data_IF_284072998794
#
_entry.id   IF_284072998794
#
_cell.length_a   1.000
_cell.length_b   1.000
_cell.length_c   1.000
_cell.angle_alpha   90.00
_cell.angle_beta   90.00
_cell.angle_gamma   90.00
#
_symmetry.space_group_name_H-M   'P 1'
#
loop_
_entity.id
_entity.type
_entity.pdbx_description
1 polymer ?
#
# COMPACT_ATOMS: atom_id res chain seq x y z
N UNK A 1 10.05 -25.87 1.10
CA UNK A 1 9.41 -27.41 0.72
C UNK A 1 8.73 -27.22 -0.43
N UNK A 2 8.26 -28.24 -1.27
CA UNK A 2 7.78 -28.44 -2.77
C UNK A 2 6.18 -28.31 -2.11
N UNK A 3 5.51 -27.53 -2.57
CA UNK A 3 3.70 -27.58 -2.51
C UNK A 3 3.45 -26.64 -1.35
N UNK A 4 3.91 -26.24 -0.69
CA UNK A 4 3.87 -25.37 0.80
C UNK A 4 3.56 -24.18 0.39
N UNK A 5 2.41 -23.59 1.07
CA UNK A 5 2.11 -22.28 0.98
C UNK A 5 2.26 -21.40 2.22
N UNK A 6 3.03 -20.64 1.97
CA UNK A 6 3.30 -18.95 2.49
C UNK A 6 3.17 -18.08 2.92
N UNK A 7 2.57 -17.41 4.57
CA UNK A 7 2.47 -15.88 4.34
C UNK A 7 3.43 -15.28 4.10
N UNK A 8 3.21 -13.97 3.56
CA UNK A 8 4.59 -12.83 3.83
C UNK A 8 4.01 -11.68 4.17
N UNK A 9 4.40 -11.51 5.11
CA UNK A 9 4.06 -9.93 5.83
C UNK A 9 4.96 -9.26 6.65
N UNK A 10 5.26 -8.24 6.58
CA UNK A 10 6.26 -7.48 7.32
C UNK A 10 5.95 -7.65 8.66
N UNK A 11 4.79 -7.69 9.19
CA UNK A 11 4.07 -7.35 10.85
C UNK A 11 3.95 -5.79 10.90
N UNK A 12 4.12 -5.34 10.23
CA UNK A 12 3.43 -4.16 10.86
C UNK A 12 1.66 -3.83 10.15
N UNK A 13 1.48 -3.63 11.38
CA UNK A 13 -0.30 -3.87 11.45
C UNK A 13 -0.21 -2.10 11.53
N UNK A 14 -0.80 -1.50 10.36
CA UNK A 14 -1.28 -0.18 10.39
C UNK A 14 -2.86 0.57 9.72
N UNK A 15 -3.32 1.17 10.16
CA UNK A 15 -4.42 2.01 9.68
C UNK A 15 -4.33 2.44 8.45
N UNK A 16 -5.46 2.63 7.48
CA UNK A 16 -5.38 3.14 6.04
C UNK A 16 -5.34 4.69 6.23
N UNK A 17 -5.81 4.89 7.43
CA UNK A 17 -5.88 6.25 7.96
C UNK A 17 -3.55 7.05 7.89
N UNK A 18 -3.67 6.22 8.75
CA UNK A 18 -1.65 6.09 8.90
C UNK A 18 -1.01 6.41 7.20
N UNK A 19 -1.42 5.33 7.00
CA UNK A 19 -0.78 5.53 5.66
C UNK A 19 -0.76 6.15 5.17
N UNK A 20 -1.95 6.69 4.72
CA UNK A 20 -2.37 7.66 3.83
C UNK A 20 -1.55 9.40 4.42
N UNK A 21 -1.34 9.52 5.66
CA UNK A 21 -0.86 10.40 6.22
C UNK A 21 0.33 10.14 6.20
N UNK A 22 1.10 8.87 6.28
CA UNK A 22 2.49 8.99 6.11
C UNK A 22 2.93 9.07 4.77
N UNK A 23 2.13 9.16 3.59
CA UNK A 23 2.49 9.01 2.14
C UNK A 23 2.34 10.37 2.08
N UNK A 24 1.99 11.54 2.47
CA UNK A 24 1.45 12.72 2.22
C UNK A 24 2.22 13.30 2.83
N UNK A 25 2.83 13.10 4.13
CA UNK A 25 3.99 13.30 4.80
C UNK A 25 5.71 13.25 4.22
N UNK A 26 5.58 11.75 3.51
CA UNK A 26 6.56 11.80 2.30
C UNK A 26 7.01 12.71 1.41
N UNK A 27 5.68 12.38 1.02
CA UNK A 27 5.63 13.74 -0.53
C UNK A 27 5.67 15.02 0.09
N UNK A 28 5.03 15.51 0.46
CA UNK A 28 5.33 17.13 0.94
C UNK A 28 7.06 17.18 1.42
N UNK A 29 7.75 16.19 2.28
CA UNK A 29 9.12 15.96 2.66
C UNK A 29 10.29 15.82 1.30
N UNK A 30 9.87 15.26 0.33
CA UNK A 30 10.87 14.30 -0.59
C UNK A 30 10.49 14.87 -1.95
N UNK A 31 9.27 15.53 -2.30
CA UNK A 31 9.22 15.51 -3.48
C UNK A 31 8.40 17.24 -3.96
N UNK A 32 7.48 17.04 -3.47
CA UNK A 32 7.08 18.32 -3.58
C UNK A 32 6.50 19.36 -1.87
N UNK A 33 6.85 19.78 -1.16
CA UNK A 33 6.71 20.56 -0.32
C UNK A 33 5.37 21.73 0.16
N UNK A 34 4.72 22.27 -1.83
CA UNK A 34 3.64 22.66 -1.64
C UNK A 34 2.48 21.85 -1.83
N UNK A 35 2.72 20.02 -1.83
CA UNK A 35 1.60 19.24 -2.10
C UNK A 35 0.15 19.88 -1.11
N UNK A 36 -0.86 20.23 -1.86
CA UNK A 36 -1.97 20.38 -1.58
C UNK A 36 -3.26 18.71 -1.76
N UNK A 37 -2.51 17.49 -1.31
CA UNK A 37 -3.46 16.53 -1.01
C UNK A 37 -4.20 16.52 0.34
N UNK A 38 -5.10 15.80 0.09
CA UNK A 38 -5.92 15.68 1.56
C UNK A 38 -6.54 14.53 1.61
N UNK A 39 -6.71 13.93 2.81
CA UNK A 39 -7.71 12.69 3.12
C UNK A 39 -9.34 13.13 2.82
N UNK A 40 -10.45 12.41 2.29
CA UNK A 40 -11.93 12.67 2.01
C UNK A 40 -11.92 11.04 2.67
N UNK A 41 -12.47 10.98 3.63
CA UNK A 41 -13.32 10.04 3.87
C UNK A 41 -14.81 9.84 2.84
N UNK A 42 -15.07 8.64 2.91
CA UNK A 42 -16.04 8.33 1.58
C UNK A 42 -16.82 7.03 2.68
N UNK A 43 -18.13 6.30 1.86
CA UNK A 43 -18.85 5.27 2.51
C UNK A 43 -18.23 4.20 1.79
N UNK A 44 -18.00 2.91 3.09
CA UNK A 44 -17.39 1.88 2.42
C UNK A 44 -17.96 0.88 1.67
N UNK A 45 -17.07 0.24 0.92
CA UNK A 45 -17.34 -0.68 0.11
C UNK A 45 -18.10 -1.74 0.77
N UNK A 46 -19.18 -2.76 0.52
CA UNK A 46 -20.11 -3.78 1.22
C UNK A 46 -18.62 -5.03 1.57
N UNK A 47 -18.71 -5.21 2.53
CA UNK A 47 -17.56 -6.83 2.64
C UNK A 47 -15.99 -5.89 2.48
N UNK A 48 -16.15 -4.47 3.19
CA UNK A 48 -14.50 -3.78 2.84
C UNK A 48 -14.21 -4.47 4.22
N UNK A 49 -12.90 -5.28 3.73
CA UNK A 49 -11.80 -5.59 5.32
C UNK A 49 -11.63 -4.40 6.63
N UNK A 50 -11.81 -4.83 7.41
CA UNK A 50 -11.45 -4.09 8.21
C UNK A 50 -9.81 -3.85 8.83
N UNK A 51 -9.01 -4.76 8.61
CA UNK A 51 -7.15 -5.09 8.83
C UNK A 51 -6.70 -6.11 7.94
N UNK A 52 -5.71 -5.97 7.31
CA UNK A 52 -5.23 -6.96 6.55
C UNK A 52 -3.47 -7.08 7.91
N UNK A 53 -4.05 -8.30 8.06
CA UNK A 53 -2.87 -8.89 9.08
C UNK A 53 -2.59 -10.46 8.48
N UNK A 54 -1.12 -10.63 8.44
CA UNK A 54 -0.48 -12.04 8.04
C UNK A 54 0.12 -12.41 8.85
N UNK A 55 -0.18 -13.47 9.28
CA UNK A 55 1.18 -14.18 10.13
C UNK A 55 1.94 -15.31 9.50
N UNK A 56 3.17 -14.56 9.38
CA UNK A 56 4.41 -15.09 8.68
C UNK A 56 5.73 -16.05 9.53
N UNK A 57 4.78 -16.29 10.80
CA UNK A 57 5.80 -17.51 11.25
C UNK A 57 6.15 -18.33 10.42
N UNK A 58 5.63 -19.09 9.68
CA UNK A 58 6.00 -20.41 9.05
C UNK A 58 7.17 -20.05 8.15
N UNK A 59 7.47 -18.63 7.34
CA UNK A 59 8.33 -18.69 6.71
C UNK A 59 9.24 -18.01 7.23
N UNK A 60 9.16 -17.18 8.44
CA UNK A 60 10.28 -17.05 9.07
C UNK A 60 10.99 -17.95 9.93
N UNK A 61 10.35 -19.03 10.76
CA UNK A 61 11.41 -20.42 10.87
C UNK A 61 12.06 -20.83 9.88
N UNK A 62 11.87 -20.91 8.51
CA UNK A 62 12.87 -21.11 7.02
C UNK A 62 13.99 -19.78 7.00
N UNK A 63 13.96 -19.11 7.73
CA UNK A 63 15.00 -17.53 8.21
C UNK A 63 14.74 -16.49 7.50
N UNK A 64 13.86 -16.08 6.72
CA UNK A 64 13.10 -15.09 5.92
C UNK A 64 13.09 -14.14 6.97
N UNK A 65 13.52 -12.62 6.68
CA UNK A 65 13.50 -11.46 7.82
C UNK A 65 13.12 -10.18 6.68
N UNK A 66 12.37 -9.37 7.21
CA UNK A 66 12.46 -8.12 6.35
C UNK A 66 13.45 -7.28 6.33
N UNK A 67 13.23 -6.78 4.91
CA UNK A 67 15.06 -6.14 4.65
C UNK A 67 14.81 -4.83 4.64
N UNK A 68 12.74 -4.48 4.93
CA UNK A 68 13.03 -2.64 4.98
C UNK A 68 11.94 -2.26 5.85
N UNK A 69 12.24 -1.45 6.79
CA UNK A 69 10.79 -0.86 7.67
C UNK A 69 10.00 -0.12 6.71
N UNK A 70 8.98 0.02 7.18
CA UNK A 70 7.55 0.46 6.61
C UNK A 70 7.39 1.82 5.87
N UNK A 71 8.68 2.77 6.22
CA UNK A 71 8.63 4.51 6.33
C UNK A 71 9.54 3.99 5.11
N UNK A 72 10.98 3.14 5.10
CA UNK A 72 11.27 3.37 3.73
C UNK A 72 11.18 2.50 2.48
N UNK A 73 10.28 1.37 3.06
CA UNK A 73 9.35 1.27 1.77
C UNK A 73 8.66 1.63 1.03
N UNK A 74 7.66 2.23 2.04
CA UNK A 74 6.83 3.79 1.44
C UNK A 74 7.17 4.40 0.41
N UNK A 75 8.45 4.90 1.04
CA UNK A 75 9.48 5.50 0.22
C UNK A 75 10.01 5.45 -0.73
N UNK A 76 10.70 4.07 -1.03
CA UNK A 76 10.49 3.70 -2.38
C UNK A 76 9.64 3.01 -3.29
N UNK A 77 9.02 2.86 -2.84
CA UNK A 77 7.18 2.24 -3.54
C UNK A 77 6.53 3.73 -4.24
N UNK A 78 6.42 4.93 -2.70
CA UNK A 78 6.04 6.03 -3.91
C UNK A 78 7.40 6.10 -5.19
N UNK A 79 8.30 6.24 -4.76
CA UNK A 79 9.80 7.37 -5.42
C UNK A 79 9.67 6.02 -7.37
N UNK A 80 9.26 5.08 -7.05
CA UNK A 80 9.50 3.93 -7.94
C UNK A 80 8.11 4.07 -8.74
N UNK A 81 6.70 4.69 -8.25
CA UNK A 81 5.83 5.30 -8.87
C UNK A 81 5.84 6.62 -9.62
N UNK A 82 6.96 7.33 -9.31
CA UNK A 82 6.82 8.85 -10.05
C UNK A 82 8.35 8.53 -10.86
N UNK A 83 8.79 7.69 -10.69
CA UNK A 83 10.11 7.19 -11.64
C UNK A 83 9.18 6.53 -13.01
N UNK A 84 8.12 5.93 -13.00
CA UNK A 84 7.54 4.85 -13.70
C UNK A 84 6.50 5.10 -14.16
N UNK A 85 6.13 6.56 -14.79
CA UNK A 85 4.69 6.97 -14.74
C UNK A 85 4.27 6.87 -16.56
N UNK A 86 5.24 6.03 -17.18
CA UNK A 86 4.40 5.63 -18.75
C UNK A 86 4.32 4.23 -17.98
N UNK A 87 4.16 3.59 -16.68
CA UNK A 87 3.68 2.19 -16.80
C UNK A 87 2.16 2.19 -16.06
N UNK A 88 2.33 3.68 -15.52
CA UNK A 88 0.37 4.01 -14.52
C UNK A 88 -0.38 4.35 -15.78
N UNK A 89 0.35 4.88 -16.87
CA UNK A 89 -0.40 5.50 -18.29
C UNK A 89 -0.85 4.54 -19.21
N UNK A 90 -0.42 2.96 -19.27
CA UNK A 90 -0.40 2.27 -19.61
C UNK A 90 -1.67 1.28 -19.04
N UNK A 91 -2.21 1.62 -17.79
CA UNK A 91 -2.94 1.21 -16.98
C UNK A 91 -4.57 1.52 -17.07
N UNK A 92 -5.75 0.71 -17.65
CA UNK A 92 -6.83 1.39 -18.34
C UNK A 92 -7.94 1.77 -17.01
N UNK A 93 -7.91 3.29 -17.34
CA UNK A 93 -8.06 4.31 -16.16
C UNK A 93 -9.67 3.74 -15.98
N UNK A 94 -10.28 3.35 -17.42
CA UNK A 94 -11.83 3.34 -17.28
C UNK A 94 -12.29 1.65 -16.53
N UNK A 95 -10.79 1.34 -16.51
CA UNK A 95 -11.41 -0.34 -15.39
C UNK A 95 -11.30 -0.08 -14.58
N UNK A 96 -10.28 0.36 -13.81
CA UNK A 96 -9.92 1.05 -12.23
C UNK A 96 -9.99 2.31 -11.51
N UNK A 97 -10.77 3.22 -12.08
CA UNK A 97 -11.43 4.52 -11.96
C UNK A 97 -12.65 4.42 -11.26
N UNK A 98 -13.36 3.69 -11.24
CA UNK A 98 -14.40 3.38 -10.37
C UNK A 98 -14.14 2.51 -9.00
N UNK A 99 -15.21 2.81 -8.26
CA UNK A 99 -15.17 1.95 -6.56
C UNK A 99 -16.14 0.83 -6.99
N UNK A 100 -15.46 -0.33 -6.70
CA UNK A 100 -15.77 -2.11 -6.70
C UNK A 100 -16.64 -1.54 -5.60
N UNK A 101 -17.72 -2.36 -6.21
CA UNK A 101 -18.70 -2.97 -4.91
C UNK A 101 -19.94 -1.58 -4.84
N UNK A 102 -19.73 -0.35 -5.45
CA UNK A 102 -20.39 0.47 -5.07
C UNK A 102 -20.90 0.71 -6.81
N UNK A 103 -22.68 0.31 -7.05
CA UNK A 103 -23.16 0.90 -8.01
C UNK A 103 -23.18 2.55 -8.11
N UNK A 104 -23.24 3.08 -8.90
CA UNK A 104 -23.67 4.68 -9.14
C UNK A 104 -24.54 4.80 -9.17
#
# INVERSE_FOLDING_TARGET
>A
KIGESYNIGSGDIVSNNMISKKLIKLFKTKVNKDCKSKIIYVKDRPGHDLRYALNSNKIKKLGWKKKLNLNKGLFLTMKWYLENTQWIQKINKKKYSNRLGLKL
#
